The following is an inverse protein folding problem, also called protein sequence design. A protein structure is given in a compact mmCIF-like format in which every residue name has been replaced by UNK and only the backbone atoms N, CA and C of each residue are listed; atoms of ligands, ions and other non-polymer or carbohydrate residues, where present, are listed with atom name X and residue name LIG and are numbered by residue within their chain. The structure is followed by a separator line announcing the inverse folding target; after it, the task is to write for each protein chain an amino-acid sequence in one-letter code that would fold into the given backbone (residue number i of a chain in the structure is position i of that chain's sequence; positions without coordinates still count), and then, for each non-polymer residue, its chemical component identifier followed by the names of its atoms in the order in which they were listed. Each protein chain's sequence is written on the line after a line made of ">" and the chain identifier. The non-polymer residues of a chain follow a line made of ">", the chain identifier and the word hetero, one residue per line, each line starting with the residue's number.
data_IF_819707616994
#
_entry.id   IF_819707616994
#
_cell.length_a   1.000
_cell.length_b   1.000
_cell.length_c   1.000
_cell.angle_alpha   90.00
_cell.angle_beta   90.00
_cell.angle_gamma   90.00
#
_symmetry.space_group_name_H-M   'P 1'
#
loop_
_entity.id
_entity.type
_entity.pdbx_description
1 polymer ?
#
# COMPACT_ATOMS: atom_id res chain seq x y z
N UNK A 1 17.39 8.18 -12.79
CA UNK A 1 16.41 7.34 -12.91
C UNK A 1 16.27 6.50 -12.16
N UNK A 2 17.59 5.67 -12.11
CA UNK A 2 17.06 4.72 -10.85
C UNK A 2 17.68 4.92 -9.21
N UNK A 3 18.34 6.19 -8.92
CA UNK A 3 18.26 6.23 -7.77
C UNK A 3 16.54 7.15 -7.20
N UNK A 4 15.65 7.91 -8.27
CA UNK A 4 14.85 8.05 -7.92
C UNK A 4 13.97 7.27 -7.66
N UNK A 5 13.56 6.09 -8.28
CA UNK A 5 13.06 5.57 -8.31
C UNK A 5 13.15 4.13 -7.03
N UNK A 6 14.56 4.02 -6.45
CA UNK A 6 15.19 3.57 -5.33
C UNK A 6 14.91 4.04 -3.94
N UNK A 7 14.31 5.53 -4.14
CA UNK A 7 14.21 6.49 -3.03
C UNK A 7 13.07 6.15 -2.86
N UNK A 8 12.18 6.08 -3.92
CA UNK A 8 10.52 6.02 -3.71
C UNK A 8 10.36 4.42 -3.34
N UNK A 9 10.96 3.75 -4.37
CA UNK A 9 10.84 1.99 -3.16
C UNK A 9 10.87 2.36 -1.76
N UNK A 10 11.84 2.69 -1.09
CA UNK A 10 12.64 2.70 -0.29
C UNK A 10 11.65 3.30 0.88
N UNK A 11 11.03 4.22 0.33
CA UNK A 11 10.17 5.39 1.17
C UNK A 11 8.64 4.43 1.05
N UNK A 12 7.83 4.05 0.43
CA UNK A 12 7.35 2.94 0.53
C UNK A 12 7.31 1.93 1.35
N UNK A 13 8.10 1.37 1.37
CA UNK A 13 8.54 0.13 2.43
C UNK A 13 8.68 0.45 3.87
N UNK A 14 9.61 1.48 4.29
CA UNK A 14 8.98 2.58 5.91
C UNK A 14 7.82 2.77 5.85
N UNK A 15 7.15 3.42 5.25
CA UNK A 15 5.82 4.16 5.08
C UNK A 15 4.74 2.82 5.24
N UNK A 16 5.01 1.37 4.56
CA UNK A 16 4.21 0.36 4.73
C UNK A 16 4.36 -0.68 5.99
N UNK A 17 5.81 -0.54 6.30
CA UNK A 17 5.88 -1.33 7.70
C UNK A 17 5.23 0.01 8.97
N UNK A 18 5.31 1.06 9.10
CA UNK A 18 4.62 2.04 9.49
C UNK A 18 3.31 1.81 9.81
N UNK A 19 2.74 1.24 8.74
CA UNK A 19 1.32 1.07 8.62
C UNK A 19 0.62 0.08 8.93
N UNK A 20 1.74 -0.79 8.96
CA UNK A 20 1.09 -2.08 9.83
C UNK A 20 1.18 -1.39 11.54
N UNK A 21 1.80 -0.87 12.33
CA UNK A 21 1.82 -0.85 13.45
C UNK A 21 0.62 0.25 13.54
N UNK A 22 0.65 1.11 13.01
CA UNK A 22 -0.44 1.86 13.11
C UNK A 22 -2.24 1.18 12.81
N UNK A 23 -2.09 0.02 12.03
CA UNK A 23 -3.56 -0.20 11.73
C UNK A 23 -3.69 -1.23 12.53
N UNK A 24 -2.55 -1.94 12.81
CA UNK A 24 -2.77 -2.55 14.61
C UNK A 24 -3.60 -1.74 15.82
N UNK A 25 -2.62 -0.80 15.95
CA UNK A 25 -2.80 0.32 17.23
C UNK A 25 -3.84 1.09 17.02
N UNK A 26 -4.69 1.22 15.75
CA UNK A 26 -5.61 1.83 15.32
C UNK A 26 -6.85 0.58 15.94
N UNK A 27 -6.90 -0.71 15.51
CA UNK A 27 -7.89 -1.41 15.77
C UNK A 27 -8.04 -1.42 17.05
N UNK A 28 -7.14 -1.79 18.52
CA UNK A 28 -7.04 -1.84 19.95
C UNK A 28 -7.63 -0.55 19.81
N UNK A 29 -7.40 0.28 19.74
CA UNK A 29 -8.05 1.88 20.32
C UNK A 29 -9.77 1.86 20.23
N UNK A 30 -9.42 0.98 18.99
CA UNK A 30 -11.35 1.53 18.23
C UNK A 30 -12.21 0.52 19.21
N UNK A 31 -11.50 -0.75 19.42
CA UNK A 31 -12.27 -2.19 20.61
C UNK A 31 -12.28 -1.07 22.01
N UNK A 32 -11.61 -0.51 22.78
CA UNK A 32 -11.73 0.10 23.63
C UNK A 32 -12.29 1.50 23.76
N UNK A 33 -12.65 2.05 22.94
CA UNK A 33 -13.70 3.10 22.07
C UNK A 33 -14.83 2.53 22.64
N UNK A 34 -15.09 1.53 21.25
CA UNK A 34 -16.09 1.28 21.24
C UNK A 34 -16.98 -0.06 23.23
N UNK A 35 -16.25 -0.35 23.41
CA UNK A 35 -16.34 -1.50 24.93
C UNK A 35 -16.10 -0.64 26.61
N UNK A 36 -15.72 0.25 26.00
CA UNK A 36 -15.08 0.89 27.45
C UNK A 36 -15.47 2.42 27.33
N UNK A 37 -15.31 3.02 26.62
CA UNK A 37 -15.71 4.38 26.78
C UNK A 37 -16.97 5.21 26.30
N UNK A 38 -17.62 4.52 25.14
CA UNK A 38 -19.05 4.12 25.20
C UNK A 38 -19.96 3.85 26.00
N UNK A 39 -19.71 2.51 26.99
CA UNK A 39 -20.66 2.18 27.94
C UNK A 39 -20.74 3.38 28.81
N UNK A 40 -19.22 3.47 29.14
CA UNK A 40 -19.27 4.59 30.22
C UNK A 40 -19.80 5.97 30.40
N UNK A 41 -19.85 6.42 28.94
CA UNK A 41 -20.08 7.57 28.52
C UNK A 41 -22.40 7.48 28.85
N UNK A 42 -22.60 6.36 27.96
CA UNK A 42 -23.76 6.41 28.29
C UNK A 42 -24.37 5.95 29.41
N UNK A 43 -23.92 5.50 30.24
CA UNK A 43 -24.27 5.20 31.76
C UNK A 43 -24.84 3.65 31.42
N UNK A 44 -24.70 3.08 30.04
CA UNK A 44 -25.34 1.98 30.34
C UNK A 44 -24.43 0.61 30.47
N UNK A 45 -24.45 0.33 31.20
CA UNK A 45 -23.55 -0.64 31.86
C UNK A 45 -24.18 -2.34 31.17
N UNK A 46 -25.06 -2.55 30.58
CA UNK A 46 -25.53 -3.51 30.01
C UNK A 46 -24.50 -3.94 28.63
N UNK A 47 -24.13 -2.98 27.65
CA UNK A 47 -23.37 -3.27 26.86
C UNK A 47 -21.93 -3.66 27.15
N UNK A 48 -21.24 -3.64 28.50
CA UNK A 48 -20.29 -4.33 29.01
C UNK A 48 -19.98 -5.38 28.86
N UNK A 49 -21.29 -6.31 28.57
CA UNK A 49 -21.26 -7.91 28.57
C UNK A 49 -20.74 -8.36 27.63
N UNK A 50 -19.67 -9.50 27.71
CA UNK A 50 -18.71 -10.52 26.63
C UNK A 50 -17.21 -10.57 26.99
N UNK A 51 -16.69 -11.42 26.05
CA UNK A 51 -15.36 -11.57 26.03
C UNK A 51 -14.34 -10.91 25.49
N UNK A 52 -14.68 -9.42 25.49
CA UNK A 52 -13.83 -8.52 24.72
C UNK A 52 -12.78 -7.96 25.59
N UNK A 53 -13.19 -7.96 26.65
CA UNK A 53 -11.76 -8.09 27.83
C UNK A 53 -10.67 -9.06 27.65
N UNK A 54 -10.87 -10.10 27.92
CA UNK A 54 -10.34 -11.16 27.38
C UNK A 54 -9.89 -11.13 25.69
N UNK A 55 -10.26 -10.67 25.30
CA UNK A 55 -10.30 -10.51 23.72
C UNK A 55 -8.70 -9.40 23.49
N UNK A 56 -9.06 -8.32 24.13
CA UNK A 56 -8.57 -7.04 24.00
C UNK A 56 -7.15 -7.63 24.89
N UNK A 57 -6.75 -8.33 26.53
CA UNK A 57 -6.08 -8.70 27.24
C UNK A 57 -5.02 -9.28 26.48
N UNK A 58 -5.24 -9.93 25.70
CA UNK A 58 -4.19 -11.32 24.50
C UNK A 58 -3.96 -10.71 23.53
N UNK A 59 -5.32 -9.44 22.62
CA UNK A 59 -4.42 -9.01 21.82
C UNK A 59 -2.88 -8.23 22.35
N UNK A 60 -3.32 -7.29 23.43
CA UNK A 60 -2.23 -6.58 24.29
C UNK A 60 -1.12 -7.43 24.87
N UNK A 61 -1.06 -8.94 25.07
CA UNK A 61 -0.02 -10.02 25.23
C UNK A 61 0.85 -9.87 24.27
N UNK A 62 0.22 -10.73 23.50
CA UNK A 62 0.27 -11.25 21.72
C UNK A 62 0.37 -10.34 20.49
N UNK A 63 0.64 -9.52 20.21
CA UNK A 63 0.19 -8.89 18.74
C UNK A 63 0.29 -9.60 17.73
N UNK A 64 -1.00 -9.75 17.49
CA UNK A 64 -0.57 -10.24 16.01
C UNK A 64 -1.07 -9.03 14.64
N UNK A 65 -0.09 -9.56 13.92
CA UNK A 65 -0.30 -8.32 12.40
C UNK A 65 -1.03 -9.25 12.03
N UNK A 66 -2.68 -8.66 12.05
CA UNK A 66 -3.54 -9.52 10.75
C UNK A 66 -3.16 -9.06 9.30
N UNK A 67 -2.18 -8.09 9.18
CA UNK A 67 -2.47 -7.61 7.82
C UNK A 67 -0.92 -7.95 7.62
N UNK A 68 -0.95 -8.72 5.90
CA UNK A 68 0.73 -9.30 5.64
C UNK A 68 1.75 -8.34 5.20
N UNK A 69 2.38 -8.13 5.01
CA UNK A 69 3.45 -7.20 4.65
C UNK A 69 3.30 -6.81 2.97
N UNK A 70 2.88 -7.36 2.39
CA UNK A 70 2.68 -7.19 0.42
C UNK A 70 1.46 -6.46 0.70
N UNK A 71 0.31 -6.76 1.63
CA UNK A 71 -0.51 -6.20 1.21
C UNK A 71 -0.86 -4.61 1.87
N UNK A 72 0.19 -4.73 2.57
CA UNK A 72 0.27 -3.43 4.07
C UNK A 72 0.73 -2.76 2.80
N UNK A 73 1.80 -2.77 2.24
CA UNK A 73 3.10 -2.21 0.83
C UNK A 73 2.04 -1.95 -0.49
N UNK A 74 0.75 -2.63 -0.88
CA UNK A 74 0.12 -2.52 -1.84
C UNK A 74 -1.34 -1.62 -1.74
N UNK A 75 -1.82 -2.06 -0.35
CA UNK A 75 -2.51 -0.81 0.04
C UNK A 75 -2.09 0.52 0.03
N UNK A 76 -0.93 0.88 0.33
CA UNK A 76 -0.08 2.04 0.22
C UNK A 76 0.41 2.79 -1.29
N UNK A 77 0.89 1.68 -1.83
CA UNK A 77 1.16 2.13 -3.17
C UNK A 77 -0.03 2.82 -4.17
N UNK A 78 -1.22 2.03 -4.05
CA UNK A 78 -2.50 2.35 -4.63
C UNK A 78 -3.22 3.53 -4.31
N UNK A 79 -2.72 4.00 -2.74
CA UNK A 79 -3.65 5.09 -1.93
C UNK A 79 -2.83 6.78 -2.51
N UNK A 80 -1.37 6.21 -2.36
CA UNK A 80 -0.03 7.28 -2.50
C UNK A 80 0.68 7.28 -3.20
N UNK A 81 1.43 6.29 -3.60
CA UNK A 81 2.50 6.06 -4.34
C UNK A 81 2.13 6.22 -5.60
N UNK A 82 1.10 5.56 -6.59
CA UNK A 82 0.76 5.21 -7.39
C UNK A 82 0.71 6.13 -8.44
N UNK A 83 0.64 7.58 -8.01
CA UNK A 83 0.98 9.00 -8.76
C UNK A 83 2.49 9.24 -8.99
N UNK A 84 2.96 9.26 -7.86
CA UNK A 84 4.59 9.42 -8.13
C UNK A 84 5.23 8.50 -8.52
N UNK A 85 5.13 7.24 -8.65
CA UNK A 85 5.73 6.50 -10.07
C UNK A 85 5.44 6.80 -11.36
N UNK A 86 3.83 6.90 -11.92
CA UNK A 86 3.33 7.65 -12.80
C UNK A 86 4.37 8.68 -12.92
N UNK A 87 4.52 9.86 -12.37
CA UNK A 87 4.94 11.10 -12.32
C UNK A 87 6.26 10.51 -13.14
N UNK A 88 6.84 9.91 -12.00
CA UNK A 88 8.52 9.70 -12.36
C UNK A 88 8.78 8.94 -13.16
N UNK A 89 7.91 8.16 -14.30
CA UNK A 89 7.80 7.52 -15.28
C UNK A 89 7.79 8.37 -16.76
N UNK A 90 6.85 8.79 -16.12
CA UNK A 90 6.28 9.72 -17.73
C UNK A 90 7.37 11.35 -17.46
N UNK A 91 7.73 11.90 -16.59
CA UNK A 91 9.09 12.90 -16.50
C UNK A 91 10.24 12.07 -17.02
N UNK A 92 10.32 11.04 -16.97
CA UNK A 92 11.82 9.61 -17.55
C UNK A 92 11.30 9.70 -19.04
N UNK A 93 10.31 9.59 -19.13
CA UNK A 93 9.82 9.17 -20.50
C UNK A 93 10.25 10.67 -21.62
N UNK A 94 9.71 11.54 -21.04
CA UNK A 94 10.11 13.08 -21.49
C UNK A 94 11.30 13.58 -21.56
N UNK A 95 12.21 13.38 -20.08
CA UNK A 95 13.65 13.40 -20.47
C UNK A 95 14.04 12.81 -22.14
N UNK A 96 13.94 11.51 -21.75
CA UNK A 96 14.46 10.68 -23.33
C UNK A 96 13.95 11.69 -24.99
N UNK A 97 12.75 11.89 -25.06
CA UNK A 97 12.00 12.62 -25.96
C UNK A 97 12.98 14.04 -25.67
N UNK A 98 13.37 14.51 -25.07
CA UNK A 98 13.96 15.95 -24.86
C UNK A 98 15.28 16.00 -25.81
N UNK A 99 16.09 14.55 -25.43
CA UNK A 99 17.46 14.63 -25.35
C UNK A 99 17.51 13.58 -26.54
N UNK A 100 16.82 13.45 -27.16
CA UNK A 100 17.31 12.15 -28.57
C UNK A 100 17.42 13.08 -28.90
N UNK A 101 18.84 12.85 -29.77
CA UNK A 101 19.15 13.57 -30.96
C UNK A 101 19.03 13.15 -32.43
N UNK A 102 18.05 12.20 -32.40
CA UNK A 102 17.80 11.72 -33.50
C UNK A 102 16.06 11.48 -33.88
N UNK A 103 15.61 11.93 -34.72
CA UNK A 103 13.93 11.58 -34.82
C UNK A 103 13.39 10.04 -34.22
N UNK A 104 12.69 10.21 -33.37
CA UNK A 104 12.00 9.11 -33.22
C UNK A 104 10.79 8.36 -34.20
N UNK A 105 11.38 7.24 -35.29
CA UNK A 105 10.77 7.53 -36.50
C UNK A 105 10.40 5.81 -35.64
N UNK A 106 10.49 4.85 -35.09
CA UNK A 106 10.50 3.52 -34.66
C UNK A 106 10.69 3.11 -33.20
N UNK A 107 10.34 2.07 -33.37
CA UNK A 107 10.51 1.67 -31.78
C UNK A 107 11.68 0.85 -31.53
N UNK A 108 12.71 0.77 -32.42
CA UNK A 108 14.34 0.40 -32.59
C UNK A 108 15.01 2.01 -32.36
N UNK A 109 14.33 3.02 -33.52
CA UNK A 109 14.90 4.14 -32.72
C UNK A 109 14.06 4.71 -31.20
N UNK A 110 13.16 4.18 -30.44
CA UNK A 110 13.16 4.74 -29.18
C UNK A 110 14.36 3.78 -28.12
N UNK A 111 14.48 2.43 -28.33
CA UNK A 111 15.39 1.91 -27.52
C UNK A 111 16.67 2.12 -27.95
N UNK A 112 17.01 2.63 -29.22
CA UNK A 112 18.48 3.41 -28.58
C UNK A 112 18.39 4.68 -28.18
N UNK A 113 17.44 5.59 -28.69
CA UNK A 113 17.46 6.80 -27.47
C UNK A 113 17.40 6.22 -25.95
N UNK A 114 16.67 5.03 -25.17
CA UNK A 114 16.68 4.88 -24.06
C UNK A 114 18.62 4.83 -23.66
N UNK A 115 19.48 4.91 -24.49
CA UNK A 115 20.67 4.72 -24.10
C UNK A 115 21.41 5.85 -23.05
N UNK A 116 21.56 6.04 -22.17
CA UNK A 116 21.69 6.96 -21.30
C UNK A 116 23.43 7.18 -21.17
N UNK A 117 24.20 7.83 -21.47
CA UNK A 117 25.47 7.73 -21.46
C UNK A 117 26.19 6.19 -21.81
N UNK A 118 26.90 6.10 -20.75
CA UNK A 118 27.72 4.67 -20.47
C UNK A 118 26.67 4.08 -20.04
N UNK A 119 25.35 3.74 -19.83
CA UNK A 119 24.57 2.51 -19.49
C UNK A 119 23.59 2.14 -20.50
N UNK A 120 23.70 0.76 -20.73
CA UNK A 120 23.21 0.17 -21.67
C UNK A 120 21.05 0.03 -21.64
N UNK A 121 21.07 0.35 -22.72
CA UNK A 121 19.47 0.71 -23.10
C UNK A 121 19.00 -0.56 -22.42
N UNK A 122 19.09 -1.91 -23.03
CA UNK A 122 18.68 -2.63 -22.28
C UNK A 122 18.31 -2.70 -20.59
N UNK A 123 19.03 -2.43 -19.81
CA UNK A 123 19.58 -2.23 -18.48
C UNK A 123 18.25 -1.51 -17.87
N UNK A 124 18.26 0.19 -18.74
CA UNK A 124 17.15 0.70 -18.54
C UNK A 124 15.35 -0.01 -18.82
N UNK A 125 15.47 0.06 -20.26
CA UNK A 125 14.14 -0.07 -20.84
C UNK A 125 13.85 -1.45 -19.76
N UNK A 126 14.77 -2.67 -19.10
CA UNK A 126 14.29 -3.54 -18.33
C UNK A 126 13.89 -3.46 -17.01
N UNK A 127 14.59 -2.39 -16.59
CA UNK A 127 14.06 -1.39 -15.15
C UNK A 127 12.27 -0.71 -15.26
N UNK A 128 12.71 0.05 -16.43
CA UNK A 128 11.31 0.69 -16.46
C UNK A 128 10.40 -0.48 -16.72
N UNK A 129 10.10 -1.41 -17.36
CA UNK A 129 9.09 -2.56 -17.59
C UNK A 129 9.05 -3.07 -16.07
N UNK A 130 9.85 -3.62 -15.53
CA UNK A 130 9.52 -4.22 -14.01
C UNK A 130 9.52 -3.58 -13.30
N UNK A 131 9.33 -2.05 -13.20
CA UNK A 131 8.35 -1.01 -12.44
C UNK A 131 7.38 -0.79 -12.50
N UNK A 132 7.29 -1.13 -13.52
CA UNK A 132 5.91 -0.81 -14.25
C UNK A 132 4.91 -1.71 -13.83
N UNK A 133 5.32 -2.97 -13.89
CA UNK A 133 4.37 -4.32 -14.33
C UNK A 133 4.34 -4.65 -12.29
N UNK A 134 5.72 -4.77 -11.77
CA UNK A 134 5.48 -4.52 -10.47
C UNK A 134 4.34 -3.61 -9.75
N UNK A 135 4.15 -2.52 -10.00
CA UNK A 135 3.46 -1.34 -9.68
C UNK A 135 1.97 -1.81 -9.86
N UNK A 136 1.79 -2.83 -11.58
CA UNK A 136 0.58 -3.06 -11.92
C UNK A 136 0.17 -4.31 -11.05
N UNK A 137 0.62 -5.08 -10.98
CA UNK A 137 0.67 -6.36 -10.30
C UNK A 137 0.56 -6.49 -8.50
N UNK A 138 0.69 -5.35 -8.19
CA UNK A 138 0.88 -5.29 -6.63
C UNK A 138 -0.83 -4.84 -6.72
N UNK A 139 -1.14 -3.88 -7.49
CA UNK A 139 -2.32 -2.70 -7.23
C UNK A 139 -3.14 -4.03 -7.62
N UNK A 140 -3.48 -4.47 -8.50
CA UNK A 140 -4.40 -5.85 -8.93
C UNK A 140 -4.64 -6.81 -7.65
N UNK A 141 -3.53 -7.01 -7.22
CA UNK A 141 -3.20 -8.11 -6.20
C UNK A 141 -4.03 -7.67 -4.81
N UNK A 142 -3.89 -6.39 -4.86
CA UNK A 142 -4.59 -5.62 -3.55
C UNK A 142 -5.79 -4.97 -3.57
N UNK A 143 -5.95 -4.99 -4.81
CA UNK A 143 -7.71 -4.74 -5.51
C UNK A 143 -8.31 -6.13 -5.19
N UNK A 144 -7.74 -6.99 -5.53
CA UNK A 144 -8.46 -8.42 -5.52
C UNK A 144 -8.30 -8.55 -4.20
N UNK A 145 -7.52 -8.04 -3.03
CA UNK A 145 -7.79 -8.86 -2.00
C UNK A 145 -8.51 -8.32 -0.97
N UNK A 146 -8.55 -6.46 -0.91
CA UNK A 146 -9.46 -5.45 -0.76
C UNK A 146 -10.86 -5.58 -0.60
N UNK A 147 -10.91 -6.10 -1.58
CA UNK A 147 -12.67 -6.43 -2.33
C UNK A 147 -13.03 -7.46 -1.16
N UNK A 148 -12.52 -7.83 -0.72
CA UNK A 148 -13.04 -9.48 0.59
C UNK A 148 -12.90 -8.91 1.81
N UNK A 149 -12.60 -7.73 2.51
CA UNK A 149 -12.81 -7.41 4.09
C UNK A 149 -14.09 -6.67 4.23
N UNK A 150 -14.50 -5.67 3.34
CA UNK A 150 -15.55 -4.85 3.43
C UNK A 150 -16.68 -6.07 3.65
N UNK A 151 -17.18 -7.31 3.56
CA UNK A 151 -18.03 -7.85 3.81
C UNK A 151 -18.25 -8.50 4.98
N UNK A 152 -16.67 -8.48 5.98
CA UNK A 152 -16.96 -9.05 7.45
C UNK A 152 -17.53 -7.79 8.38
N UNK A 153 -17.02 -7.10 8.40
CA UNK A 153 -17.42 -5.88 8.86
C UNK A 153 -19.16 -5.73 9.11
N UNK A 154 -19.95 -6.13 7.85
CA UNK A 154 -21.46 -6.38 7.84
C UNK A 154 -21.77 -7.30 8.47
N UNK A 155 -21.04 -8.58 8.26
CA UNK A 155 -21.32 -10.32 8.65
C UNK A 155 -21.29 -9.75 10.09
N UNK A 156 -20.67 -9.10 10.79
CA UNK A 156 -20.63 -9.06 12.73
C UNK A 156 -21.87 -8.28 13.07
N UNK A 157 -22.31 -7.42 12.11
CA UNK A 157 -23.69 -6.78 12.68
C UNK A 157 -24.93 -7.19 12.90
N UNK A 158 -24.84 -8.93 12.68
CA UNK A 158 -25.91 -9.68 12.28
C UNK A 158 -26.10 -10.33 14.43
N UNK A 159 -24.95 -10.57 15.12
CA UNK A 159 -24.97 -10.54 16.07
C UNK A 159 -24.93 -9.44 17.03
N UNK A 160 -25.28 -8.02 16.46
CA UNK A 160 -25.78 -6.75 17.05
C UNK A 160 -26.72 -6.74 17.08
N UNK A 161 -27.89 -7.21 16.57
CA UNK A 161 -29.17 -7.21 16.51
C UNK A 161 -29.62 -7.50 18.64
N UNK A 162 -29.16 -6.22 19.25
CA UNK A 162 -30.46 -6.25 20.30
C UNK A 162 -31.25 -5.27 19.96
#
# INVERSE_FOLDING_TARGET
>A
FFFNLAIVWVMLWIESRRYRFYDAFRARVRMLEAHFLVPMVMENRQMLQGEWKKLVCEDLILPSFKISKLEAIGRRLKRNYVFIFILIMVAWVTKIFLHASEPITSGRALYHALRVGHIPSWLVAGTFIATFASVISITIYVSKKSSGEITEFGAHRSLWRI
#
